data_IF_690631688108
#
_entry.id   IF_690631688108
#
_cell.length_a   1.000
_cell.length_b   1.000
_cell.length_c   1.000
_cell.angle_alpha   90.00
_cell.angle_beta   90.00
_cell.angle_gamma   90.00
#
_symmetry.space_group_name_H-M   'P 1'
#
loop_
_entity.id
_entity.type
_entity.pdbx_description
1 polymer ?
#
# COMPACT_ATOMS: atom_id res chain seq x y z
N UNK A 1 -31.65 -27.21 -58.51
CA UNK A 1 -30.82 -26.70 -57.33
C UNK A 1 -31.87 -26.44 -56.06
N UNK A 2 -31.65 -27.81 -55.58
CA UNK A 2 -32.10 -27.82 -54.02
C UNK A 2 -32.47 -26.31 -53.39
N UNK A 3 -33.82 -26.21 -53.17
CA UNK A 3 -34.30 -24.85 -52.31
C UNK A 3 -33.32 -25.29 -50.92
N UNK A 4 -33.70 -26.60 -50.32
CA UNK A 4 -33.14 -27.17 -48.95
C UNK A 4 -31.48 -26.44 -48.84
N UNK A 5 -30.93 -26.63 -50.01
CA UNK A 5 -29.49 -26.36 -49.91
C UNK A 5 -28.84 -24.75 -49.68
N UNK A 6 -30.16 -23.92 -50.26
CA UNK A 6 -29.80 -22.63 -50.23
C UNK A 6 -30.81 -22.22 -49.05
N UNK A 7 -31.74 -22.70 -48.77
CA UNK A 7 -32.15 -22.33 -46.68
C UNK A 7 -31.25 -22.36 -45.91
N UNK A 8 -30.28 -23.90 -45.71
CA UNK A 8 -29.45 -23.71 -44.87
C UNK A 8 -28.12 -22.89 -45.02
N UNK A 9 -27.76 -23.08 -46.10
CA UNK A 9 -26.48 -21.17 -46.13
C UNK A 9 -27.10 -20.28 -45.87
N UNK A 10 -28.10 -19.79 -45.80
CA UNK A 10 -29.02 -18.38 -45.11
C UNK A 10 -29.04 -18.69 -43.76
N UNK A 11 -29.33 -19.65 -43.56
CA UNK A 11 -29.32 -19.81 -41.77
C UNK A 11 -28.20 -19.74 -41.18
N UNK A 12 -27.65 -20.31 -42.01
CA UNK A 12 -25.91 -20.50 -41.25
C UNK A 12 -25.45 -18.91 -41.26
N UNK A 13 -25.54 -18.00 -42.86
CA UNK A 13 -24.97 -16.87 -42.61
C UNK A 13 -25.53 -15.65 -41.75
N UNK A 14 -27.11 -16.19 -41.46
CA UNK A 14 -27.78 -14.94 -40.03
C UNK A 14 -26.75 -15.13 -38.87
N UNK A 15 -26.39 -17.37 -38.26
CA UNK A 15 -25.83 -17.28 -37.52
C UNK A 15 -24.52 -16.86 -37.28
N UNK A 16 -23.76 -16.70 -38.36
CA UNK A 16 -22.45 -16.36 -38.21
C UNK A 16 -22.60 -14.61 -37.97
N UNK A 17 -23.33 -13.81 -38.73
CA UNK A 17 -23.96 -12.19 -38.04
C UNK A 17 -23.88 -12.06 -36.77
N UNK A 18 -24.89 -13.14 -36.23
CA UNK A 18 -25.05 -12.87 -34.76
C UNK A 18 -24.35 -13.28 -33.91
N UNK A 19 -23.29 -13.85 -34.19
CA UNK A 19 -22.17 -14.47 -33.00
C UNK A 19 -20.98 -12.94 -33.65
N UNK A 20 -20.66 -12.62 -34.82
CA UNK A 20 -20.31 -11.55 -35.06
C UNK A 20 -20.83 -10.42 -34.59
N UNK A 21 -21.81 -9.64 -34.87
CA UNK A 21 -22.66 -8.93 -33.63
C UNK A 21 -22.11 -8.96 -32.12
N UNK A 22 -22.18 -11.00 -31.46
CA UNK A 22 -21.95 -10.63 -30.13
C UNK A 22 -20.23 -10.36 -29.57
N UNK A 23 -19.74 -11.10 -30.76
CA UNK A 23 -18.32 -10.87 -30.41
C UNK A 23 -18.10 -9.10 -30.26
N UNK A 24 -18.49 -7.93 -30.94
CA UNK A 24 -18.65 -6.96 -31.55
C UNK A 24 -19.22 -6.08 -30.32
N UNK A 25 -20.42 -6.50 -29.69
CA UNK A 25 -20.65 -6.13 -28.61
C UNK A 25 -19.67 -6.20 -27.14
N UNK A 26 -19.42 -7.13 -27.30
CA UNK A 26 -18.27 -7.83 -25.92
C UNK A 26 -16.78 -6.75 -26.18
N UNK A 27 -16.50 -6.60 -27.84
CA UNK A 27 -15.01 -6.55 -27.89
C UNK A 27 -15.26 -4.75 -27.77
N UNK A 28 -16.06 -4.41 -28.07
CA UNK A 28 -16.16 -3.02 -28.36
C UNK A 28 -17.35 -1.99 -26.82
N UNK A 29 -18.37 -3.29 -26.45
CA UNK A 29 -19.02 -2.39 -25.67
C UNK A 29 -18.49 -2.97 -23.86
N UNK A 30 -18.55 -4.41 -23.71
CA UNK A 30 -18.29 -4.86 -22.59
C UNK A 30 -16.76 -4.98 -21.97
N UNK A 31 -15.74 -5.06 -22.79
CA UNK A 31 -14.43 -4.71 -22.46
C UNK A 31 -14.33 -3.54 -22.40
N UNK A 32 -14.23 -2.32 -23.05
CA UNK A 32 -14.22 -1.28 -22.67
C UNK A 32 -14.75 -0.45 -21.17
N UNK A 33 -15.96 -1.31 -20.84
CA UNK A 33 -16.68 -0.73 -19.67
C UNK A 33 -16.03 -1.65 -18.35
N UNK A 34 -15.40 -2.80 -18.68
CA UNK A 34 -14.48 -3.64 -17.56
C UNK A 34 -13.95 -2.67 -16.95
N UNK A 35 -12.70 -2.14 -18.25
CA UNK A 35 -11.48 -1.52 -17.96
C UNK A 35 -11.67 -0.79 -17.19
N UNK A 36 -12.84 0.78 -17.71
CA UNK A 36 -13.08 1.58 -17.20
C UNK A 36 -13.43 1.37 -15.21
N UNK A 37 -14.35 0.64 -14.88
CA UNK A 37 -15.04 0.07 -13.99
C UNK A 37 -13.96 -0.68 -12.90
N UNK A 38 -12.80 -1.06 -13.35
CA UNK A 38 -11.72 -1.59 -12.89
C UNK A 38 -10.55 -0.52 -12.23
N UNK A 39 -10.52 0.55 -13.47
CA UNK A 39 -10.14 1.80 -13.37
C UNK A 39 -10.36 2.44 -12.25
N UNK A 40 -11.60 2.91 -11.99
CA UNK A 40 -12.39 3.76 -11.20
C UNK A 40 -11.90 2.84 -9.39
N UNK A 41 -12.13 1.52 -9.37
CA UNK A 41 -12.00 0.55 -8.86
C UNK A 41 -10.31 0.69 -8.16
N UNK A 42 -9.50 0.43 -9.01
CA UNK A 42 -8.29 1.30 -8.71
C UNK A 42 -7.74 2.55 -8.24
N UNK A 43 -8.91 3.31 -9.03
CA UNK A 43 -8.56 4.69 -8.64
C UNK A 43 -8.70 5.09 -6.73
N UNK A 44 -10.00 4.78 -6.32
CA UNK A 44 -10.50 4.69 -5.27
C UNK A 44 -10.08 3.51 -4.20
N UNK A 45 -9.44 2.34 -4.36
CA UNK A 45 -8.27 1.64 -3.38
C UNK A 45 -7.12 2.87 -3.24
N UNK A 46 -6.78 3.27 -4.16
CA UNK A 46 -5.46 4.22 -3.70
C UNK A 46 -5.43 5.32 -3.38
N UNK A 47 -6.74 5.94 -3.84
CA UNK A 47 -7.18 6.88 -2.18
C UNK A 47 -7.55 6.83 -1.05
N UNK A 48 -8.34 5.39 -0.90
CA UNK A 48 -8.04 4.60 0.72
C UNK A 48 -6.83 4.49 1.34
N UNK A 49 -5.81 3.91 0.52
CA UNK A 49 -4.75 3.88 0.79
C UNK A 49 -4.29 5.41 1.50
N UNK A 50 -4.26 6.16 0.74
CA UNK A 50 -3.55 7.21 0.68
C UNK A 50 -3.79 8.21 2.15
N UNK A 51 -5.11 7.98 2.47
CA UNK A 51 -6.19 8.29 3.72
C UNK A 51 -5.48 8.14 4.68
N UNK A 52 -5.06 6.20 4.85
CA UNK A 52 -4.54 5.67 5.95
C UNK A 52 -3.09 6.04 6.22
N UNK A 53 -2.36 5.86 5.09
CA UNK A 53 -0.98 6.52 5.03
C UNK A 53 -0.92 7.95 5.54
N UNK A 54 -1.76 8.72 5.66
CA UNK A 54 -2.36 10.15 6.64
C UNK A 54 -2.21 9.50 7.96
N UNK A 55 -2.67 8.85 8.12
CA UNK A 55 -3.38 8.58 9.45
C UNK A 55 -2.51 7.36 10.30
N UNK A 56 -1.14 6.51 9.48
CA UNK A 56 0.21 6.09 9.80
C UNK A 56 1.09 7.27 9.90
N UNK A 57 1.36 8.16 8.98
CA UNK A 57 1.93 9.16 9.66
C UNK A 57 2.05 10.08 10.93
N UNK A 58 0.34 10.32 11.47
CA UNK A 58 -0.10 11.12 11.99
C UNK A 58 0.17 10.26 13.42
N UNK A 59 0.14 8.92 13.51
CA UNK A 59 0.36 7.92 14.47
C UNK A 59 1.48 8.04 14.95
N UNK A 60 2.54 7.63 14.33
CA UNK A 60 3.96 8.21 14.17
C UNK A 60 4.09 9.36 14.46
N UNK A 61 3.82 10.65 14.18
CA UNK A 61 4.32 11.92 14.86
C UNK A 61 3.68 11.91 16.01
N UNK A 62 2.47 11.46 16.83
CA UNK A 62 2.36 11.38 17.97
C UNK A 62 3.33 10.79 18.74
N UNK A 63 3.74 9.60 18.36
CA UNK A 63 4.89 8.67 19.12
C UNK A 63 5.98 9.97 19.55
N UNK A 64 6.36 10.74 19.01
CA UNK A 64 7.26 11.43 19.17
C UNK A 64 6.95 12.93 19.87
N UNK A 65 5.57 13.42 19.90
CA UNK A 65 5.16 14.88 20.39
C UNK A 65 4.73 14.60 21.84
N UNK A 66 4.85 13.53 22.48
CA UNK A 66 4.48 13.49 23.85
C UNK A 66 5.42 14.53 24.81
N UNK A 67 4.81 15.26 25.34
CA UNK A 67 5.37 16.07 26.17
C UNK A 67 5.51 15.49 27.86
N UNK A 68 6.47 14.88 28.15
CA UNK A 68 7.26 15.18 29.21
C UNK A 68 6.63 15.21 30.58
N UNK A 69 5.32 14.25 30.72
CA UNK A 69 4.72 14.48 32.22
C UNK A 69 5.20 13.55 33.11
N UNK A 70 5.84 12.02 31.99
CA UNK A 70 6.32 11.36 33.65
C UNK A 70 6.87 10.18 32.05
N UNK A 71 8.06 9.46 32.69
CA UNK A 71 8.24 8.65 31.57
C UNK A 71 8.04 7.67 31.17
N UNK A 72 6.97 6.96 31.80
CA UNK A 72 6.23 5.78 31.82
C UNK A 72 5.28 6.25 31.08
N UNK A 73 4.41 7.36 31.39
CA UNK A 73 3.03 8.08 29.94
C UNK A 73 3.88 7.73 29.20
N UNK A 74 5.15 8.72 28.83
CA UNK A 74 5.84 8.37 27.59
C UNK A 74 5.87 7.01 26.83
N UNK A 75 6.31 6.14 27.56
CA UNK A 75 6.90 4.59 27.21
C UNK A 75 4.94 4.05 26.68
N UNK A 76 4.11 4.43 27.83
CA UNK A 76 2.85 3.58 27.32
C UNK A 76 2.19 4.63 26.11
N UNK A 77 1.87 5.92 25.54
CA UNK A 77 1.39 6.20 24.61
C UNK A 77 2.38 6.29 23.85
N UNK A 78 3.61 5.94 23.34
CA UNK A 78 4.38 5.02 22.28
C UNK A 78 3.89 3.85 21.82
N UNK A 79 3.44 2.88 22.81
CA UNK A 79 3.51 1.83 22.53
C UNK A 79 1.73 1.91 21.89
N UNK A 80 1.16 2.79 22.61
CA UNK A 80 -0.59 3.15 22.08
C UNK A 80 -0.33 3.49 20.58
N UNK A 81 0.77 4.22 20.16
CA UNK A 81 0.93 5.11 18.56
C UNK A 81 1.07 3.54 18.13
N UNK A 82 2.34 2.85 18.11
CA UNK A 82 2.94 1.69 17.36
C UNK A 82 1.77 0.64 17.28
N UNK A 83 1.23 0.50 17.90
CA UNK A 83 -0.04 -0.64 18.41
C UNK A 83 -1.23 0.06 16.84
N UNK A 84 -1.93 1.54 17.52
CA UNK A 84 -2.49 2.03 16.47
C UNK A 84 -1.89 2.14 14.63
N UNK A 85 -0.44 2.04 14.56
CA UNK A 85 0.01 1.84 13.04
C UNK A 85 -0.08 0.50 12.69
N UNK A 86 0.22 -0.53 13.26
CA UNK A 86 0.21 -2.34 13.34
C UNK A 86 -1.49 -1.76 12.71
N UNK A 87 -2.21 -1.61 13.07
CA UNK A 87 -3.76 -2.20 12.94
C UNK A 87 -3.78 -1.44 11.77
N UNK A 88 -3.55 -0.23 11.48
CA UNK A 88 -4.12 0.63 10.52
C UNK A 88 -2.93 0.15 8.65
N UNK A 89 -1.88 -0.75 9.69
CA UNK A 89 -1.07 -1.26 8.31
C UNK A 89 -1.62 -2.44 7.69
N UNK A 90 -2.21 -3.13 9.02
CA UNK A 90 -3.31 -4.46 8.43
C UNK A 90 -4.27 -3.67 7.58
N UNK A 91 -5.28 -2.80 7.62
CA UNK A 91 -6.26 -1.85 7.06
C UNK A 91 -6.17 -2.01 5.78
N UNK A 92 -4.76 -1.25 5.46
CA UNK A 92 -4.00 -0.80 4.22
C UNK A 92 -3.56 -2.24 3.51
N UNK A 93 -3.20 -2.94 3.91
CA UNK A 93 -2.78 -4.71 3.14
C UNK A 93 -4.11 -4.79 2.87
N UNK A 94 -4.69 -5.28 3.47
CA UNK A 94 -6.15 -5.39 2.83
C UNK A 94 -6.60 -4.60 1.48
N UNK A 95 -6.40 -3.44 1.71
CA UNK A 95 -7.18 -2.54 1.00
C UNK A 95 -6.75 -2.67 -0.63
N UNK A 96 -4.58 -2.99 0.08
CA UNK A 96 -3.95 -2.80 -1.45
C UNK A 96 -4.16 -3.87 -1.88
N UNK A 97 -4.10 -5.01 -1.22
CA UNK A 97 -4.72 -6.38 -1.92
C UNK A 97 -6.02 -6.51 -2.59
N UNK A 98 -6.65 -6.15 -2.27
CA UNK A 98 -8.08 -5.80 -3.21
C UNK A 98 -8.16 -5.10 -4.33
N UNK A 99 -7.02 -3.95 -4.40
CA UNK A 99 -6.83 -2.93 -5.27
C UNK A 99 -6.40 -3.38 -6.40
N UNK A 100 -5.15 -4.48 -5.83
CA UNK A 100 -4.38 -5.39 -6.64
C UNK A 100 -5.48 -6.10 -7.77
N UNK A 101 -6.30 -6.30 -7.09
CA UNK A 101 -6.82 -7.27 -8.64
C UNK A 101 -7.79 -6.38 -9.39
N UNK A 102 -7.64 -4.93 -9.56
CA UNK A 102 -8.60 -4.22 -10.58
C UNK A 102 -7.22 -3.36 -11.11
N UNK A 103 -5.86 -3.92 -11.02
CA UNK A 103 -5.03 -3.74 -12.23
C UNK A 103 -5.14 -4.18 -14.01
N UNK A 104 -6.34 -5.09 -13.55
CA UNK A 104 -6.54 -5.52 -15.11
C UNK A 104 -5.13 -5.56 -16.22
N UNK A 105 -4.34 -6.43 -15.54
CA UNK A 105 -2.67 -7.21 -16.11
C UNK A 105 -1.93 -6.28 -16.74
N UNK A 106 -2.44 -4.36 -16.12
CA UNK A 106 -1.26 -3.88 -16.12
C UNK A 106 0.08 -3.69 -15.31
N UNK A 107 1.00 -4.46 -15.54
CA UNK A 107 2.16 -4.85 -14.78
C UNK A 107 2.67 -3.60 -14.28
N UNK A 108 2.61 -1.70 -14.78
CA UNK A 108 2.81 -0.65 -13.94
C UNK A 108 2.21 -0.95 -12.63
N UNK A 109 1.20 -1.09 -12.82
CA UNK A 109 0.23 -0.53 -11.48
C UNK A 109 0.54 -2.23 -10.61
N UNK A 110 0.59 -3.19 -11.26
CA UNK A 110 0.96 -4.44 -10.22
C UNK A 110 1.89 -4.27 -9.41
N UNK A 111 2.83 -3.49 -10.04
CA UNK A 111 4.46 -3.95 -9.63
C UNK A 111 4.53 -2.01 -8.31
N UNK A 112 3.22 -1.01 -8.90
CA UNK A 112 3.15 -0.41 -7.97
C UNK A 112 2.74 -0.79 -6.86
N UNK A 113 1.49 -1.77 -6.78
CA UNK A 113 0.58 -1.96 -5.46
C UNK A 113 1.56 -3.25 -4.96
N UNK A 114 2.52 -3.66 -5.27
CA UNK A 114 3.27 -4.96 -5.11
C UNK A 114 4.52 -3.82 -3.87
N UNK A 115 4.85 -2.90 -4.60
CA UNK A 115 6.05 -2.31 -3.53
C UNK A 115 5.55 -1.02 -2.49
N UNK A 116 3.79 -1.00 -2.89
CA UNK A 116 3.35 -0.30 -1.85
C UNK A 116 2.92 -1.51 -0.10
N UNK A 117 2.47 -2.85 -1.14
CA UNK A 117 2.68 -3.66 -0.15
C UNK A 117 4.13 -4.15 0.75
N UNK A 118 4.70 -4.42 0.02
CA UNK A 118 6.41 -4.51 0.78
C UNK A 118 6.31 -3.32 1.65
N UNK A 119 6.50 -1.97 1.29
CA UNK A 119 6.86 -0.74 2.02
C UNK A 119 5.45 -0.86 3.49
N UNK A 120 3.97 -1.40 3.28
CA UNK A 120 3.27 -1.32 4.25
C UNK A 120 3.53 -2.60 5.26
N UNK A 121 4.10 -3.84 4.76
CA UNK A 121 4.68 -4.88 5.40
C UNK A 121 6.19 -4.64 6.36
N UNK A 122 7.15 -3.77 5.46
CA UNK A 122 7.67 -3.63 6.10
C UNK A 122 7.57 -2.42 7.67
N UNK A 123 6.83 -1.62 7.48
CA UNK A 123 6.19 -0.56 8.38
C UNK A 123 5.85 -1.53 9.68
N UNK A 124 4.57 -2.61 9.50
CA UNK A 124 3.81 -2.96 10.16
C UNK A 124 5.21 -4.19 11.34
N UNK A 125 5.97 -4.80 10.28
CA UNK A 125 6.90 -5.44 11.50
C UNK A 125 7.95 -4.50 12.00
N UNK A 126 8.25 -3.38 11.70
CA UNK A 126 8.70 -2.40 12.29
C UNK A 126 8.06 -2.07 13.60
N UNK A 127 6.68 -2.00 13.64
CA UNK A 127 5.29 -1.29 14.47
C UNK A 127 5.34 -3.00 15.71
N UNK A 128 5.39 -3.45 15.66
CA UNK A 128 5.22 -4.87 16.09
C UNK A 128 6.49 -5.16 17.03
N UNK A 129 7.66 -5.09 16.40
CA UNK A 129 9.01 -5.12 16.82
C UNK A 129 9.04 -3.69 17.63
N UNK A 130 9.15 -2.85 17.29
CA UNK A 130 9.25 -1.32 18.46
C UNK A 130 8.44 -1.95 19.79
N UNK A 131 6.90 -2.19 19.33
CA UNK A 131 5.71 -2.40 20.44
C UNK A 131 6.59 -3.26 21.86
N UNK A 132 6.46 -4.49 20.77
CA UNK A 132 7.23 -5.73 21.78
C UNK A 132 9.13 -4.88 22.83
N UNK A 133 9.87 -4.18 22.00
CA UNK A 133 10.65 -3.21 22.45
C UNK A 133 10.46 -2.42 23.85
N UNK A 134 9.77 -1.47 23.19
CA UNK A 134 8.74 -0.35 24.01
C UNK A 134 7.76 -1.34 25.71
N UNK A 135 7.76 -2.27 25.30
CA UNK A 135 6.90 -3.56 26.56
C UNK A 135 7.86 -3.54 27.58
N UNK A 136 9.23 -4.33 26.81
CA UNK A 136 10.25 -4.83 28.09
C UNK A 136 10.92 -3.47 28.15
N UNK A 137 11.21 -2.38 27.74
CA UNK A 137 11.86 -1.19 28.44
C UNK A 137 10.89 -0.81 29.79
N UNK A 138 9.73 -0.75 29.18
CA UNK A 138 8.60 -0.27 30.71
C UNK A 138 8.95 -1.33 31.59
N UNK A 139 8.94 -2.37 31.39
CA UNK A 139 9.07 -3.14 32.64
C UNK A 139 10.71 -2.75 33.19
N UNK A 140 11.79 -2.70 32.33
CA UNK A 140 12.86 -2.82 32.64
C UNK A 140 13.55 -1.03 33.57
N UNK A 141 12.42 -0.41 32.89
CA UNK A 141 12.56 0.80 33.59
C UNK A 141 11.60 0.73 35.47
N UNK A 142 10.51 -0.27 35.16
CA UNK A 142 9.81 -0.27 36.89
C UNK A 142 10.48 -1.44 37.53
N UNK A 143 11.92 -2.27 37.32
CA UNK A 143 12.41 -2.87 37.86
C UNK A 143 13.93 -2.25 38.17
N UNK A 144 14.70 -0.92 37.53
CA UNK A 144 15.49 0.13 37.51
C UNK A 144 16.75 -0.41 36.97
N UNK A 145 16.64 -1.71 35.96
CA UNK A 145 17.92 -2.63 35.69
C UNK A 145 18.39 -2.00 33.87
N UNK A 146 19.06 -1.07 34.40
CA UNK A 146 20.04 0.50 33.91
C UNK A 146 20.85 -0.62 32.65
N UNK A 147 21.21 -1.97 32.35
CA UNK A 147 21.83 -2.75 31.40
C UNK A 147 21.12 -3.13 30.34
N UNK A 148 19.55 -3.47 30.71
CA UNK A 148 18.52 -4.16 30.20
C UNK A 148 18.17 -2.42 29.07
N UNK A 149 17.98 -1.51 30.16
CA UNK A 149 17.90 -0.49 29.43
C UNK A 149 18.15 0.10 28.25
N UNK A 150 19.49 -0.23 28.30
CA UNK A 150 20.42 0.39 27.46
C UNK A 150 20.91 -0.84 26.00
N UNK A 151 20.57 -2.03 26.69
CA UNK A 151 20.43 -3.22 25.23
C UNK A 151 19.32 -2.88 24.73
N UNK A 152 17.86 -2.62 25.41
CA UNK A 152 16.47 -2.31 24.23
C UNK A 152 16.89 -1.19 23.70
N UNK A 153 17.18 0.06 24.63
CA UNK A 153 17.71 1.05 23.30
C UNK A 153 18.58 0.94 22.09
N UNK A 154 19.31 -0.02 22.08
CA UNK A 154 20.40 0.04 21.34
C UNK A 154 19.35 -1.35 20.11
N UNK A 155 18.61 -2.02 20.42
CA UNK A 155 17.92 -2.63 19.68
C UNK A 155 17.08 -2.43 18.94
N UNK A 156 16.08 -1.29 19.23
CA UNK A 156 15.37 -0.32 18.82
C UNK A 156 16.11 0.63 17.87
N UNK A 157 16.89 1.15 18.16
CA UNK A 157 17.97 2.04 17.23
C UNK A 157 18.05 1.12 15.73
N UNK A 158 18.74 -0.31 16.14
CA UNK A 158 18.87 -0.91 14.90
C UNK A 158 17.63 -1.32 14.15
N UNK A 159 16.69 -1.82 15.05
CA UNK A 159 15.59 -2.18 14.27
C UNK A 159 15.03 -0.86 13.80
N UNK A 160 15.44 0.34 13.65
CA UNK A 160 14.69 1.55 13.40
C UNK A 160 15.82 1.60 12.13
N UNK A 161 16.78 1.37 12.46
CA UNK A 161 17.93 1.89 11.00
C UNK A 161 17.95 0.60 9.92
N UNK A 162 17.88 -0.71 10.51
CA UNK A 162 17.04 -1.94 9.42
C UNK A 162 15.91 -1.52 8.49
N UNK A 163 15.02 -1.18 9.45
CA UNK A 163 13.79 -0.84 8.49
C UNK A 163 13.83 0.22 7.62
N UNK A 164 14.93 1.58 7.90
CA UNK A 164 15.13 3.02 7.14
C UNK A 164 15.77 2.09 5.66
N UNK A 165 16.81 1.55 5.84
CA UNK A 165 17.47 1.12 4.61
C UNK A 165 16.45 0.24 3.83
N UNK A 166 15.32 -1.17 4.31
CA UNK A 166 14.87 -2.11 3.92
C UNK A 166 13.57 -0.37 3.15
N UNK A 167 13.25 0.51 3.65
CA UNK A 167 12.34 1.57 3.18
C UNK A 167 13.35 2.23 1.71
N UNK A 168 14.27 2.45 1.88
CA UNK A 168 15.25 3.50 0.76
C UNK A 168 15.00 2.58 -0.60
N UNK A 169 15.35 1.09 -0.56
CA UNK A 169 15.08 0.01 -1.64
C UNK A 169 13.67 0.26 -1.90
N UNK A 170 12.30 0.14 -1.36
CA UNK A 170 11.46 0.77 -2.05
C UNK A 170 11.36 2.12 -2.48
N UNK A 171 11.67 2.83 -2.03
CA UNK A 171 12.12 4.17 -2.03
C UNK A 171 12.34 4.32 -4.09
N UNK A 172 13.98 4.13 -4.01
CA UNK A 172 14.30 3.68 -5.25
C UNK A 172 13.97 2.90 -6.52
N UNK A 173 12.84 1.91 -6.09
CA UNK A 173 12.19 0.97 -6.66
C UNK A 173 10.85 1.89 -7.42
N UNK A 174 10.49 2.36 -6.62
CA UNK A 174 8.85 3.37 -6.87
C UNK A 174 8.97 4.34 -7.78
N UNK A 175 10.68 5.09 -7.59
CA UNK A 175 11.39 6.12 -7.95
C UNK A 175 11.48 5.84 -9.20
N UNK A 176 12.25 4.66 -9.59
CA UNK A 176 12.55 4.00 -10.83
C UNK A 176 11.42 3.86 -11.98
N UNK A 177 9.71 2.96 -11.33
CA UNK A 177 9.06 2.80 -11.92
C UNK A 177 7.74 4.15 -12.18
N UNK A 178 7.69 5.18 -11.79
CA UNK A 178 7.30 6.12 -11.77
C UNK A 178 8.07 6.96 -12.88
N UNK A 179 9.47 6.88 -13.12
CA UNK A 179 10.31 7.65 -14.06
C UNK A 179 10.08 7.15 -15.45
N UNK A 180 10.35 5.99 -15.45
CA UNK A 180 10.03 4.43 -16.47
C UNK A 180 8.43 4.92 -16.95
N UNK A 181 7.19 5.61 -16.41
CA UNK A 181 6.54 5.40 -16.41
C UNK A 181 5.31 6.85 -15.74
N UNK A 182 5.72 7.78 -16.97
CA UNK A 182 5.56 8.85 -16.94
C UNK A 182 3.86 9.39 -16.74
N UNK A 183 3.32 9.06 -17.69
CA UNK A 183 1.61 8.47 -18.06
C UNK A 183 1.02 7.84 -16.46
N UNK A 184 1.39 6.82 -15.79
CA UNK A 184 1.28 6.58 -14.62
C UNK A 184 1.70 7.50 -13.58
N UNK A 185 2.62 7.88 -13.47
CA UNK A 185 3.12 8.97 -12.23
C UNK A 185 2.09 10.14 -12.07
N UNK A 186 1.40 10.42 -13.89
CA UNK A 186 0.33 11.91 -14.11
C UNK A 186 -0.98 11.19 -13.55
N UNK A 187 -1.19 10.15 -13.88
CA UNK A 187 -2.27 9.79 -12.93
C UNK A 187 -2.38 9.42 -11.54
N UNK A 188 -1.50 9.11 -11.08
CA UNK A 188 -1.02 9.44 -9.42
C UNK A 188 -1.38 10.74 -8.67
N UNK A 189 -0.62 11.89 -9.54
CA UNK A 189 -0.56 13.10 -9.48
C UNK A 189 -2.05 13.72 -9.45
N UNK A 190 -2.75 13.25 -10.75
CA UNK A 190 -4.16 13.52 -11.13
C UNK A 190 -4.99 13.59 -9.69
N UNK A 191 -4.87 12.16 -9.26
CA UNK A 191 -5.27 11.33 -8.11
C UNK A 191 -5.02 12.15 -6.76
N UNK A 192 -4.24 13.54 -6.67
CA UNK A 192 -3.74 14.12 -5.34
C UNK A 192 -3.14 12.52 -4.94
N UNK A 193 -2.38 11.57 -4.95
CA UNK A 193 -1.51 10.67 -4.64
C UNK A 193 -0.23 10.97 -4.48
N UNK A 194 0.51 11.99 -5.32
CA UNK A 194 1.47 12.74 -5.36
C UNK A 194 2.04 12.68 -3.58
N UNK A 195 2.87 11.89 -3.44
CA UNK A 195 3.94 12.36 -2.29
C UNK A 195 5.10 12.31 -2.41
N UNK A 196 5.84 12.97 -3.38
CA UNK A 196 7.60 12.70 -3.43
C UNK A 196 7.82 12.96 -1.67
N UNK A 197 7.22 12.43 -1.48
CA UNK A 197 7.61 12.73 0.27
C UNK A 197 7.26 11.51 1.46
N UNK A 198 6.68 10.48 0.45
CA UNK A 198 6.07 9.30 0.98
C UNK A 198 7.01 8.43 2.01
N UNK A 199 8.33 8.63 1.45
CA UNK A 199 9.56 7.94 2.60
C UNK A 199 10.22 9.43 3.56
N UNK A 200 10.05 10.45 3.01
CA UNK A 200 10.71 11.34 4.36
C UNK A 200 9.51 11.76 5.00
N UNK A 201 8.64 11.79 5.02
CA UNK A 201 7.65 11.71 6.33
C UNK A 201 7.63 11.00 7.64
N UNK A 202 7.97 9.26 7.06
CA UNK A 202 7.52 8.42 7.97
C UNK A 202 9.43 7.89 8.41
N UNK A 203 10.22 8.20 7.64
CA UNK A 203 11.74 7.89 7.92
C UNK A 203 12.10 8.60 9.11
N UNK A 204 12.06 8.82 10.38
CA UNK A 204 12.87 9.85 11.24
C UNK A 204 14.50 9.81 10.45
N UNK A 205 14.49 11.63 10.67
CA UNK A 205 15.96 11.99 10.77
C UNK A 205 16.58 11.41 11.93
N UNK A 206 17.52 10.83 11.81
CA UNK A 206 17.88 10.27 13.29
C UNK A 206 19.26 11.78 13.30
N UNK A 207 18.52 12.99 13.85
CA UNK A 207 19.25 14.01 14.02
C UNK A 207 19.12 14.00 15.59
N UNK A 208 20.56 13.08 16.21
CA UNK A 208 20.77 13.50 17.72
C UNK A 208 21.32 14.62 17.90
#
# INVERSE_FOLDING_TARGET
>A
MNEDDIMDKKKIAIIIVILAILLGVYQFVYVPYQNEQANLHYNEGLKNVSAIDNEISDSFKNSFNVTTSNVSGGIESTIQSFKNMEEKSDQKLEILNKTRSFTNGNKTKEQYIDYQIESTQIQKDMASEIVKDYEELNDAFKSADFNKIMNISTQIQTTVNSTIEKMKSIEDKLSTLLNENPGFNQTLQDLNITDKNYLSKNIPNPSI
#
